data_IF_345777756346
#
_entry.id   IF_345777756346
#
_cell.length_a   1.000
_cell.length_b   1.000
_cell.length_c   1.000
_cell.angle_alpha   90.00
_cell.angle_beta   90.00
_cell.angle_gamma   90.00
#
_symmetry.space_group_name_H-M   'P 1'
#
loop_
_entity.id
_entity.type
_entity.pdbx_description
1 polymer ?
#
# COMPACT_ATOMS: atom_id res chain seq x y z
N UNK A 1 17.89 -11.65 -6.19
CA UNK A 1 16.57 -12.83 -5.96
C UNK A 1 16.71 -13.08 -4.66
N UNK A 2 15.89 -13.38 -4.05
CA UNK A 2 15.63 -13.98 -2.58
C UNK A 2 15.23 -15.04 -3.10
N UNK A 3 15.73 -15.97 -2.17
CA UNK A 3 15.94 -17.90 -2.58
C UNK A 3 15.64 -18.32 -0.92
N UNK A 4 15.29 -17.92 -0.07
CA UNK A 4 14.93 -18.30 1.48
C UNK A 4 13.36 -17.64 1.68
N UNK A 5 12.96 -18.65 1.49
CA UNK A 5 11.32 -18.13 2.23
C UNK A 5 10.99 -17.51 3.20
N UNK A 6 11.92 -18.13 4.34
CA UNK A 6 11.95 -17.99 5.70
C UNK A 6 12.40 -16.71 6.16
N UNK A 7 13.09 -15.79 5.17
CA UNK A 7 14.01 -14.78 5.58
C UNK A 7 12.95 -13.46 4.95
N UNK A 8 11.19 -13.77 4.26
CA UNK A 8 10.52 -13.00 3.83
C UNK A 8 9.43 -13.40 4.09
N UNK A 9 8.73 -14.35 4.87
CA UNK A 9 8.19 -15.00 5.18
C UNK A 9 7.45 -14.17 6.38
N UNK A 10 7.49 -13.53 7.26
CA UNK A 10 7.43 -12.69 7.94
C UNK A 10 6.05 -11.52 7.88
N UNK A 11 6.98 -10.81 6.31
CA UNK A 11 6.19 -9.70 5.76
C UNK A 11 4.70 -10.01 5.38
N UNK A 12 4.42 -11.30 5.25
CA UNK A 12 3.04 -11.94 4.91
C UNK A 12 2.26 -12.74 5.41
N UNK A 13 2.45 -12.63 6.91
CA UNK A 13 2.37 -13.56 8.15
C UNK A 13 0.56 -12.84 8.45
N UNK A 14 0.47 -11.52 8.53
CA UNK A 14 -0.34 -11.02 8.98
C UNK A 14 -1.74 -11.04 7.49
N UNK A 15 -2.64 -12.16 7.68
CA UNK A 15 -4.02 -12.54 6.92
C UNK A 15 -4.93 -11.03 7.11
N UNK A 16 -5.03 -10.15 7.94
CA UNK A 16 -5.44 -9.20 8.23
C UNK A 16 -5.89 -7.46 7.65
N UNK A 17 -4.07 -7.72 6.83
CA UNK A 17 -3.77 -6.04 6.58
C UNK A 17 -3.39 -6.81 5.53
N UNK A 18 -3.78 -5.70 4.01
CA UNK A 18 -3.32 -5.64 2.95
C UNK A 18 -1.83 -5.38 2.48
N UNK A 19 -0.94 -5.83 1.55
CA UNK A 19 0.42 -5.40 1.35
C UNK A 19 -0.01 -4.76 0.13
N UNK A 20 0.50 -3.41 0.01
CA UNK A 20 0.45 -2.30 -0.96
C UNK A 20 1.88 -2.45 -1.65
N UNK A 21 2.34 -2.50 -3.06
CA UNK A 21 3.29 -2.16 -3.78
C UNK A 21 2.82 -0.53 -3.27
N UNK A 22 3.87 0.63 -3.46
CA UNK A 22 3.60 1.72 -3.93
C UNK A 22 4.74 2.27 -4.70
N UNK A 23 4.61 3.40 -5.84
CA UNK A 23 5.13 4.51 -6.42
C UNK A 23 5.08 5.62 -6.01
N UNK A 24 5.61 6.24 -5.36
CA UNK A 24 5.96 7.56 -4.82
C UNK A 24 6.07 8.35 -5.93
N UNK A 25 6.23 9.82 -6.22
CA UNK A 25 6.12 10.61 -6.81
C UNK A 25 5.77 10.16 -8.13
N UNK A 26 4.83 9.66 -8.72
CA UNK A 26 4.32 9.23 -9.93
C UNK A 26 3.65 10.85 -10.14
N UNK A 27 3.73 10.59 -12.02
CA UNK A 27 3.84 11.44 -12.69
C UNK A 27 2.45 11.16 -13.76
N UNK A 28 1.78 12.13 -14.46
CA UNK A 28 0.79 11.35 -15.00
C UNK A 28 1.49 10.68 -16.49
N UNK A 29 2.52 10.88 -16.86
CA UNK A 29 3.35 9.51 -17.67
C UNK A 29 3.90 8.59 -16.78
N UNK A 30 3.86 8.48 -15.99
CA UNK A 30 4.37 6.84 -15.21
C UNK A 30 3.00 6.62 -14.77
N UNK A 31 1.79 6.94 -15.18
CA UNK A 31 0.38 6.58 -15.21
C UNK A 31 -0.21 6.19 -16.22
N UNK A 32 -0.01 7.20 -17.47
CA UNK A 32 0.04 6.48 -18.53
C UNK A 32 0.68 5.24 -18.85
N UNK A 33 1.68 4.85 -18.26
CA UNK A 33 2.53 3.50 -18.62
C UNK A 33 1.98 2.31 -18.15
N UNK A 34 1.59 2.71 -16.48
CA UNK A 34 0.89 1.61 -15.84
C UNK A 34 -0.57 1.36 -16.52
N UNK A 35 -1.26 2.03 -16.72
CA UNK A 35 -2.55 1.97 -17.39
C UNK A 35 -2.27 1.00 -18.58
N UNK A 36 -1.27 1.26 -19.42
CA UNK A 36 -1.21 0.60 -20.41
C UNK A 36 -0.89 -0.81 -20.09
N UNK A 37 0.91 -0.80 -19.19
CA UNK A 37 0.75 -2.30 -18.95
C UNK A 37 -0.26 -3.10 -18.05
N UNK A 38 -1.40 -2.48 -17.33
CA UNK A 38 -2.63 -3.06 -16.70
C UNK A 38 -3.57 -3.63 -17.72
N UNK A 39 -3.71 -2.82 -19.08
CA UNK A 39 -4.86 -2.64 -19.86
C UNK A 39 -4.35 -3.94 -20.77
N UNK A 40 -3.02 -4.45 -20.94
CA UNK A 40 -2.22 -5.70 -21.43
C UNK A 40 -3.08 -7.17 -20.79
N UNK A 41 -3.35 -7.06 -20.12
CA UNK A 41 -3.53 -8.19 -18.77
C UNK A 41 -5.26 -8.58 -19.19
N UNK A 42 -5.35 -9.95 -19.62
CA UNK A 42 -6.54 -10.19 -20.43
C UNK A 42 -7.72 -10.73 -18.89
N UNK A 43 -7.16 -10.37 -17.61
CA UNK A 43 -8.12 -11.03 -16.55
C UNK A 43 -8.54 -9.44 -16.12
N UNK A 44 -8.04 -8.03 -16.36
CA UNK A 44 -8.41 -6.52 -16.27
C UNK A 44 -10.25 -6.59 -16.15
N UNK A 45 -10.46 -5.99 -14.89
CA UNK A 45 -12.09 -5.73 -14.86
C UNK A 45 -11.94 -4.19 -14.14
N UNK A 46 -12.37 -3.12 -14.75
CA UNK A 46 -12.17 -1.50 -14.41
C UNK A 46 -13.03 -0.91 -13.90
N UNK A 47 -13.63 -0.70 -12.94
CA UNK A 47 -14.67 -0.36 -12.35
C UNK A 47 -15.03 1.05 -12.09
N UNK A 48 -15.92 1.77 -12.58
CA UNK A 48 -15.98 3.40 -11.60
C UNK A 48 -17.20 3.08 -10.59
N UNK A 49 -17.66 3.61 -9.51
CA UNK A 49 -18.55 3.40 -8.53
C UNK A 49 -18.52 5.05 -8.25
N UNK A 50 -20.02 5.12 -7.76
CA UNK A 50 -20.38 6.49 -6.73
C UNK A 50 -20.04 6.19 -5.33
N UNK A 51 -19.33 7.43 -4.87
CA UNK A 51 -19.08 6.87 -3.30
C UNK A 51 -20.16 6.68 -2.58
N UNK A 52 -21.04 7.13 -2.77
CA UNK A 52 -22.36 7.05 -1.85
C UNK A 52 -23.50 5.60 -1.71
N UNK A 53 -23.24 4.83 -3.07
CA UNK A 53 -24.22 3.40 -2.98
C UNK A 53 -22.81 2.16 -3.41
N UNK A 54 -21.64 2.43 -3.43
CA UNK A 54 -20.26 1.22 -4.02
C UNK A 54 -20.70 0.48 -4.48
N UNK A 55 -21.97 0.30 -5.27
CA UNK A 55 -21.96 -0.04 -6.90
C UNK A 55 -21.41 -0.07 -7.91
N UNK A 56 -20.71 -0.56 -8.54
CA UNK A 56 -20.26 -0.03 -9.85
C UNK A 56 -20.75 0.61 -10.80
N UNK A 57 -21.31 1.36 -11.41
CA UNK A 57 -21.61 2.45 -12.61
C UNK A 57 -21.52 1.88 -13.54
N UNK A 58 -19.92 1.82 -13.85
CA UNK A 58 -19.65 1.45 -15.22
C UNK A 58 -18.75 0.27 -14.83
N UNK A 59 -18.45 -1.00 -15.38
CA UNK A 59 -17.85 -2.06 -15.43
C UNK A 59 -16.82 -2.51 -16.82
N UNK A 60 -15.32 -1.99 -16.92
CA UNK A 60 -15.12 -2.41 -18.32
C UNK A 60 -13.76 -3.85 -18.12
N UNK A 61 -13.32 -3.83 -19.40
CA UNK A 61 -12.25 -4.86 -19.44
C UNK A 61 -10.57 -3.81 -20.03
N UNK A 62 -11.21 -2.44 -19.45
CA UNK A 62 -10.17 -1.73 -20.01
C UNK A 62 -10.49 -0.47 -18.98
N UNK A 63 -9.55 0.33 -18.40
CA UNK A 63 -9.00 1.18 -18.09
C UNK A 63 -9.58 2.34 -19.06
N UNK A 64 -10.45 3.29 -18.30
CA UNK A 64 -10.40 4.48 -19.29
C UNK A 64 -9.58 5.55 -18.91
N UNK A 65 -8.23 5.91 -19.71
CA UNK A 65 -7.42 6.87 -19.37
C UNK A 65 -7.57 8.05 -18.97
N UNK A 66 -8.76 8.37 -19.83
CA UNK A 66 -9.52 9.88 -19.91
C UNK A 66 -10.14 9.79 -18.79
N UNK A 67 -10.82 9.43 -18.69
CA UNK A 67 -11.65 9.58 -16.71
C UNK A 67 -10.59 9.41 -15.46
N UNK A 68 -9.59 9.08 -15.74
CA UNK A 68 -9.05 8.72 -15.11
C UNK A 68 -8.15 10.46 -14.94
N UNK A 69 -7.28 11.03 -16.10
CA UNK A 69 -6.64 12.28 -15.84
C UNK A 69 -7.43 13.41 -15.69
N UNK A 70 -8.66 13.29 -15.70
CA UNK A 70 -9.86 13.72 -15.47
C UNK A 70 -10.28 14.05 -13.83
N UNK A 71 -10.52 12.62 -13.57
CA UNK A 71 -10.28 12.71 -11.82
C UNK A 71 -8.97 13.08 -10.80
N UNK A 72 -8.21 12.71 -11.51
CA UNK A 72 -6.75 13.23 -10.81
C UNK A 72 -7.32 15.20 -11.15
N UNK A 73 -7.66 15.64 -11.98
CA UNK A 73 -7.93 16.82 -11.83
C UNK A 73 -9.07 17.48 -11.42
N UNK A 74 -9.88 17.03 -11.13
CA UNK A 74 -11.53 17.45 -10.28
C UNK A 74 -11.87 16.82 -9.36
N UNK A 75 -10.39 16.91 -8.25
CA UNK A 75 -11.03 15.50 -7.48
C UNK A 75 -11.97 16.53 -6.36
N UNK A 76 -12.61 17.49 -6.25
CA UNK A 76 -13.40 18.23 -5.52
C UNK A 76 -14.91 18.55 -6.39
N UNK A 77 -15.27 18.07 -7.47
CA UNK A 77 -16.38 17.81 -7.73
C UNK A 77 -17.20 16.25 -8.33
N UNK A 78 -16.39 15.53 -7.96
CA UNK A 78 -17.10 14.47 -8.49
C UNK A 78 -16.61 13.49 -7.19
N UNK A 79 -18.13 12.74 -6.72
CA UNK A 79 -18.04 11.33 -6.24
C UNK A 79 -17.51 10.42 -6.76
N UNK A 80 -17.25 10.01 -7.69
CA UNK A 80 -16.92 8.63 -8.05
C UNK A 80 -15.39 8.52 -8.33
N UNK A 81 -15.24 7.45 -7.66
CA UNK A 81 -14.34 6.85 -7.31
C UNK A 81 -13.92 5.50 -8.61
N UNK A 82 -12.56 5.80 -8.93
CA UNK A 82 -12.25 3.78 -9.98
C UNK A 82 -11.30 3.47 -9.51
N UNK A 83 -11.33 1.80 -9.44
CA UNK A 83 -10.72 0.65 -9.25
C UNK A 83 -10.52 -0.22 -10.49
N UNK A 84 -8.90 -0.62 -10.79
CA UNK A 84 -8.78 -1.72 -11.24
C UNK A 84 -8.40 -3.05 -10.88
N UNK A 85 -9.30 -4.37 -11.01
CA UNK A 85 -9.00 -5.37 -10.52
C UNK A 85 -8.14 -6.50 -11.49
N UNK A 86 -7.27 -7.29 -11.44
CA UNK A 86 -6.43 -8.17 -12.27
C UNK A 86 -5.95 -9.12 -11.55
N UNK A 87 -5.58 -10.28 -12.26
CA UNK A 87 -5.03 -11.42 -11.57
C UNK A 87 -3.99 -11.31 -12.32
N UNK A 88 -2.81 -11.70 -11.82
CA UNK A 88 -1.17 -12.04 -12.31
C UNK A 88 -0.94 -13.29 -11.83
N UNK A 89 -0.41 -13.95 -12.40
CA UNK A 89 -0.08 -15.24 -12.42
C UNK A 89 -0.97 -16.36 -10.82
N UNK A 90 -2.39 -15.54 -11.05
CA UNK A 90 -2.96 -15.95 -9.47
C UNK A 90 -3.17 -15.60 -8.35
N UNK A 91 -2.87 -14.36 -8.22
CA UNK A 91 -2.44 -13.06 -7.50
C UNK A 91 -3.60 -12.09 -7.70
N UNK A 92 -4.36 -12.18 -7.00
CA UNK A 92 -5.52 -10.71 -7.19
C UNK A 92 -5.01 -9.66 -6.96
N UNK A 93 -4.97 -8.54 -7.33
CA UNK A 93 -4.39 -7.31 -7.14
C UNK A 93 -5.79 -6.12 -7.48
N UNK A 94 -5.45 -5.37 -6.90
CA UNK A 94 -6.25 -4.17 -6.67
C UNK A 94 -5.66 -2.77 -7.23
N UNK A 95 -5.82 -1.93 -7.81
CA UNK A 95 -5.12 -0.71 -8.20
C UNK A 95 -6.22 0.12 -8.05
N UNK A 96 -5.61 1.26 -7.30
CA UNK A 96 -6.45 2.37 -6.57
C UNK A 96 -6.30 3.78 -7.46
N UNK A 97 -6.74 4.51 -7.63
CA UNK A 97 -7.10 5.91 -8.88
C UNK A 97 -7.16 7.08 -7.79
N UNK A 98 -6.71 6.95 -6.47
CA UNK A 98 -7.17 7.91 -5.34
C UNK A 98 -5.86 9.31 -5.51
N UNK A 99 -4.67 9.17 -5.78
CA UNK A 99 -3.44 10.06 -5.78
C UNK A 99 -2.81 10.01 -7.18
N UNK A 100 -2.86 11.72 -7.62
CA UNK A 100 -2.18 11.85 -8.69
C UNK A 100 -0.61 11.55 -8.67
N UNK A 101 0.03 11.65 -7.65
CA UNK A 101 1.27 11.73 -7.82
C UNK A 101 1.75 10.09 -6.58
N UNK A 102 0.86 9.56 -6.76
CA UNK A 102 1.00 7.67 -5.83
C UNK A 102 0.63 6.70 -6.71
N UNK A 103 1.37 5.49 -7.06
CA UNK A 103 0.36 4.95 -7.73
C UNK A 103 0.55 3.65 -6.00
N UNK A 104 -0.68 2.99 -5.92
CA UNK A 104 -1.30 2.00 -5.26
C UNK A 104 -1.52 0.32 -5.58
N UNK A 105 -1.27 -0.90 -5.03
CA UNK A 105 -1.42 -1.98 -6.19
C UNK A 105 -1.65 -2.89 -5.03
N UNK A 106 -2.62 -3.37 -4.19
CA UNK A 106 -2.86 -3.49 -3.34
C UNK A 106 -3.28 -5.07 -3.59
N UNK A 107 -3.24 -6.42 -2.53
CA UNK A 107 -3.08 -7.53 -2.32
C UNK A 107 -2.98 -8.24 -1.21
N UNK A 108 -4.38 -9.05 -1.03
CA UNK A 108 -4.00 -9.85 0.03
C UNK A 108 -2.86 -10.19 1.03
N UNK A 109 -2.07 -10.29 2.17
CA UNK A 109 -0.83 -10.49 2.26
C UNK A 109 -0.88 -11.95 2.70
N UNK A 110 -1.81 -12.39 2.80
CA UNK A 110 -1.86 -13.67 3.18
C UNK A 110 -2.02 -15.02 1.63
N UNK A 111 -2.39 -14.02 1.21
CA UNK A 111 -2.39 -14.53 -0.67
C UNK A 111 -1.35 -15.04 -0.84
N UNK A 112 0.14 -14.55 -0.26
CA UNK A 112 2.05 -14.62 -0.45
C UNK A 112 1.91 -16.00 0.76
N UNK A 113 1.70 -17.00 -0.10
CA UNK A 113 2.34 -18.53 1.25
C UNK A 113 3.78 -19.33 0.73
N UNK A 114 3.99 -18.92 -0.16
CA UNK A 114 5.60 -19.70 -0.53
C UNK A 114 5.93 -18.95 -1.32
N UNK A 115 7.59 -19.53 -1.35
CA UNK A 115 8.66 -18.86 -2.26
C UNK A 115 8.18 -18.37 -3.37
N UNK A 116 7.39 -19.44 -4.12
CA UNK A 116 6.85 -19.30 -5.55
C UNK A 116 5.93 -18.12 -5.76
N UNK A 117 5.01 -18.02 -4.65
CA UNK A 117 4.22 -16.64 -4.45
C UNK A 117 4.77 -15.28 -4.15
N UNK A 118 6.07 -15.26 -3.34
CA UNK A 118 6.81 -14.44 -3.63
C UNK A 118 7.38 -13.67 -4.63
N UNK A 119 8.11 -14.59 -5.51
CA UNK A 119 8.90 -14.51 -6.60
C UNK A 119 7.92 -13.78 -7.35
N UNK A 120 6.48 -13.87 -7.78
CA UNK A 120 5.20 -13.17 -8.58
C UNK A 120 5.03 -12.10 -8.59
N UNK A 121 5.06 -11.39 -6.97
CA UNK A 121 5.27 -9.90 -6.31
C UNK A 121 6.38 -9.67 -6.83
N UNK A 122 7.51 -9.84 -6.41
CA UNK A 122 8.96 -9.65 -7.08
C UNK A 122 9.40 -9.25 -8.43
N UNK A 123 8.75 -10.58 -8.99
CA UNK A 123 8.98 -10.10 -11.04
C UNK A 123 8.09 -8.79 -11.07
N UNK A 124 6.38 -8.85 -10.32
CA UNK A 124 5.97 -7.53 -10.73
C UNK A 124 6.78 -6.03 -10.23
N UNK A 125 7.08 -6.00 -9.30
CA UNK A 125 7.63 -4.78 -8.86
C UNK A 125 8.85 -4.48 -9.80
N UNK A 126 9.95 -5.66 -9.74
CA UNK A 126 10.51 -5.74 -11.00
C UNK A 126 10.39 -4.92 -12.39
N UNK A 127 9.27 -5.96 -12.96
CA UNK A 127 8.47 -4.96 -13.69
C UNK A 127 8.12 -3.30 -14.06
N UNK A 128 7.71 -3.16 -12.56
CA UNK A 128 7.09 -1.78 -12.42
C UNK A 128 8.23 -0.68 -12.74
N UNK A 129 9.35 -0.95 -11.70
CA UNK A 129 10.57 -0.39 -11.66
C UNK A 129 11.38 -0.40 -12.72
N UNK A 130 11.35 -0.57 -13.57
CA UNK A 130 11.75 -0.97 -15.11
C UNK A 130 11.02 -0.10 -15.73
N UNK A 131 10.04 -0.41 -16.34
CA UNK A 131 8.76 0.53 -16.81
C UNK A 131 8.62 2.29 -16.55
N UNK A 132 9.26 2.40 -15.22
CA UNK A 132 8.83 3.41 -14.55
C UNK A 132 9.94 4.23 -14.30
N UNK A 133 11.11 3.22 -14.25
CA UNK A 133 12.84 3.73 -13.88
C UNK A 133 12.48 4.55 -12.75
N UNK A 134 11.89 4.08 -11.49
CA UNK A 134 11.62 4.33 -10.54
C UNK A 134 12.36 3.24 -8.94
N UNK A 135 12.37 3.46 -8.22
CA UNK A 135 12.18 2.79 -7.10
C UNK A 135 10.66 2.11 -6.67
N UNK A 136 10.40 1.12 -6.35
CA UNK A 136 9.08 0.43 -6.07
C UNK A 136 9.13 -0.50 -4.83
N UNK A 137 7.94 0.38 -3.95
CA UNK A 137 8.30 -0.52 -2.33
C UNK A 137 7.19 -1.14 -2.22
N UNK A 138 6.93 -2.19 -1.60
CA UNK A 138 6.32 -2.79 -0.76
C UNK A 138 6.20 -2.71 1.15
N UNK A 139 4.84 -2.10 1.07
CA UNK A 139 4.41 -1.84 2.54
C UNK A 139 3.04 -2.70 3.49
N UNK A 140 3.23 -2.47 4.11
CA UNK A 140 1.43 -2.81 4.79
C UNK A 140 0.74 -1.55 4.39
N UNK A 141 -0.47 -1.98 4.68
CA UNK A 141 -1.80 -0.50 4.03
C UNK A 141 -1.63 0.82 4.88
N UNK A 142 -1.09 1.69 3.81
CA UNK A 142 -0.52 2.69 5.16
C UNK A 142 0.61 3.06 5.74
N UNK A 143 1.47 2.13 5.62
CA UNK A 143 3.30 1.86 5.82
C UNK A 143 4.02 2.21 4.86
N UNK A 144 3.36 3.39 3.70
CA UNK A 144 4.67 3.54 2.93
C UNK A 144 5.89 4.07 3.46
N UNK A 145 5.92 4.41 4.56
CA UNK A 145 6.77 5.23 5.15
C UNK A 145 8.08 4.17 6.19
N UNK A 146 7.74 2.97 5.58
CA UNK A 146 8.08 1.74 6.11
C UNK A 146 8.29 0.38 5.90
N UNK A 147 8.49 0.57 4.55
CA UNK A 147 8.64 -0.20 3.32
C UNK A 147 9.22 -1.70 3.75
N UNK A 148 8.68 -2.75 3.66
CA UNK A 148 8.95 -3.99 3.97
C UNK A 148 9.75 -4.97 3.17
N UNK A 149 9.94 -4.39 1.39
CA UNK A 149 10.59 -4.73 0.42
C UNK A 149 11.36 -3.30 -0.04
N UNK A 150 12.01 -3.40 -1.14
CA UNK A 150 11.90 -2.05 -2.07
C UNK A 150 12.86 -2.94 -3.00
N UNK A 151 12.44 -2.10 -4.38
CA UNK A 151 12.89 -2.44 -5.95
C UNK A 151 13.46 -1.39 -6.54
N UNK A 152 14.57 -1.29 -7.07
CA UNK A 152 15.11 -0.05 -7.75
C UNK A 152 16.59 -0.41 -8.87
N UNK A 153 15.30 -0.74 -9.69
CA UNK A 153 16.24 -1.83 -10.88
C UNK A 153 17.67 -0.79 -11.37
N UNK A 154 17.27 0.36 -11.84
CA UNK A 154 18.22 1.47 -11.70
C UNK A 154 19.40 1.19 -11.15
N UNK A 155 19.58 0.99 -9.91
CA UNK A 155 20.51 1.33 -9.04
C UNK A 155 20.64 -0.26 -8.52
N UNK A 156 20.07 -1.00 -9.09
CA UNK A 156 20.68 -2.44 -8.45
C UNK A 156 20.06 -2.88 -7.33
N UNK A 157 18.98 -2.28 -7.04
CA UNK A 157 18.83 -2.72 -5.41
C UNK A 157 17.54 -3.47 -5.47
N UNK A 158 17.52 -4.70 -4.56
CA UNK A 158 16.49 -5.27 -4.35
C UNK A 158 16.69 -5.86 -2.76
N UNK A 159 16.00 -5.04 -1.91
CA UNK A 159 16.53 -5.01 -0.57
C UNK A 159 14.90 -5.56 -0.01
N UNK A 160 15.24 -6.33 1.16
CA UNK A 160 14.02 -7.07 1.79
C UNK A 160 14.75 -6.45 3.26
N UNK A 161 13.69 -5.60 4.04
CA UNK A 161 13.67 -5.48 5.23
C UNK A 161 13.87 -6.62 6.31
N UNK A 162 14.95 -6.47 7.40
CA UNK A 162 15.23 -7.54 8.25
C UNK A 162 13.55 -7.07 9.64
N UNK A 163 13.12 -8.44 10.07
CA UNK A 163 12.11 -7.95 10.88
C UNK A 163 12.28 -7.26 11.76
N UNK A 164 13.16 -7.54 12.73
CA UNK A 164 13.73 -6.93 13.86
C UNK A 164 14.08 -5.31 13.74
N UNK A 165 14.51 -5.06 12.33
CA UNK A 165 15.02 -3.29 12.17
C UNK A 165 13.47 -3.36 12.42
N UNK A 166 12.32 -3.70 11.06
CA UNK A 166 10.89 -3.15 10.81
C UNK A 166 10.89 -2.89 11.78
N UNK A 167 10.09 -3.79 12.90
CA UNK A 167 9.64 -3.66 14.00
C UNK A 167 9.63 -2.46 15.21
N UNK A 168 11.11 -2.41 15.63
CA UNK A 168 12.01 -1.30 15.48
C UNK A 168 12.10 0.19 15.38
N UNK A 169 11.51 0.35 14.12
CA UNK A 169 11.72 1.41 13.54
C UNK A 169 10.10 1.42 13.49
N UNK A 170 9.33 0.82 12.91
CA UNK A 170 7.80 1.17 13.01
C UNK A 170 6.99 1.23 14.55
N UNK A 171 7.32 0.27 15.47
CA UNK A 171 6.71 0.90 16.54
C UNK A 171 7.31 1.80 17.23
N UNK A 172 8.88 2.33 17.43
CA UNK A 172 9.35 2.96 17.72
C UNK A 172 8.66 4.70 17.31
N UNK A 173 8.78 4.64 15.68
CA UNK A 173 8.55 5.95 15.20
C UNK A 173 7.07 6.07 15.53
N UNK A 174 5.46 5.23 15.46
CA UNK A 174 4.39 5.10 15.47
C UNK A 174 4.05 5.70 16.73
N UNK A 175 4.89 5.13 18.09
CA UNK A 175 4.79 5.53 19.51
C UNK A 175 5.31 6.80 19.61
N UNK A 176 6.06 7.48 18.55
CA UNK A 176 6.53 8.49 18.84
C UNK A 176 5.77 10.03 18.06
N UNK A 177 4.96 9.51 17.19
CA UNK A 177 4.03 10.16 16.58
C UNK A 177 2.72 10.50 16.89
N UNK A 178 2.26 8.84 18.33
CA UNK A 178 1.25 9.12 19.27
C UNK A 178 1.81 9.84 20.28
N UNK A 179 2.71 9.73 20.71
CA UNK A 179 3.43 10.19 22.02
C UNK A 179 3.56 11.90 21.35
N UNK A 180 3.62 12.65 20.21
CA UNK A 180 3.32 13.74 19.99
C UNK A 180 1.86 14.20 19.54
N UNK A 181 1.24 13.39 18.97
CA UNK A 181 -0.29 14.00 18.88
C UNK A 181 -0.86 14.23 20.55
N UNK A 182 -0.68 13.23 21.48
CA UNK A 182 -1.10 12.89 22.88
C UNK A 182 -0.63 14.02 23.66
N UNK A 183 0.43 14.92 23.50
CA UNK A 183 1.22 15.82 23.80
C UNK A 183 0.21 17.42 23.46
N UNK A 184 0.06 17.23 22.18
CA UNK A 184 -0.90 18.21 21.37
C UNK A 184 -2.38 18.13 21.83
N UNK A 185 -2.86 17.51 21.94
CA UNK A 185 -4.07 16.81 22.40
C UNK A 185 -4.23 17.52 23.83
N UNK A 186 -3.16 16.95 24.72
CA UNK A 186 -3.36 17.68 26.04
C UNK A 186 -3.67 19.35 26.69
N UNK A 187 -2.85 19.47 25.48
CA UNK A 187 -2.74 21.32 25.64
C UNK A 187 -3.98 21.36 25.33
N UNK A 188 -4.56 21.27 24.31
CA UNK A 188 -5.75 22.12 23.35
C UNK A 188 -6.92 21.17 23.37
N UNK A 189 -7.09 19.77 23.47
CA UNK A 189 -7.81 19.31 23.53
C UNK A 189 -8.42 18.02 24.43
N UNK A 190 -8.19 18.69 25.69
CA UNK A 190 -7.88 17.44 26.90
C UNK A 190 -8.79 15.74 26.82
N UNK A 191 -9.98 16.32 26.29
CA UNK A 191 -10.98 15.29 26.19
C UNK A 191 -11.07 14.23 24.79
N UNK A 192 -10.46 14.90 24.14
CA UNK A 192 -9.50 14.49 22.72
C UNK A 192 -8.72 13.08 23.13
N UNK A 193 -7.62 13.60 23.59
CA UNK A 193 -6.52 13.12 24.22
C UNK A 193 -6.69 11.93 25.21
N UNK A 194 -8.41 11.74 25.82
CA UNK A 194 -8.16 10.77 26.68
C UNK A 194 -9.07 9.36 25.43
N UNK A 195 -9.85 9.99 24.67
CA UNK A 195 -10.03 8.89 23.70
C UNK A 195 -9.34 8.23 22.84
N UNK A 196 -7.97 9.11 22.40
CA UNK A 196 -7.25 8.63 21.75
C UNK A 196 -5.94 7.54 22.65
N UNK A 197 -6.00 7.71 23.72
CA UNK A 197 -5.28 6.82 24.72
C UNK A 197 -5.89 5.81 24.53
N UNK A 198 -7.31 5.51 24.60
CA UNK A 198 -8.41 4.00 25.18
C UNK A 198 -7.79 3.27 23.89
N UNK A 199 -8.43 4.00 22.76
CA UNK A 199 -7.89 3.40 21.45
C UNK A 199 -6.55 2.50 21.43
N UNK A 200 -5.54 3.50 21.96
CA UNK A 200 -3.75 3.06 21.78
C UNK A 200 -3.72 2.06 22.85
N UNK A 201 -4.67 2.04 23.61
CA UNK A 201 -4.32 0.60 24.27
C UNK A 201 -5.78 -0.38 24.12
N UNK A 202 -6.42 -0.42 23.08
CA UNK A 202 -7.66 -1.10 22.65
C UNK A 202 -7.17 -1.84 21.90
N UNK A 203 -6.42 -1.52 20.78
CA UNK A 203 -5.11 -1.95 19.78
C UNK A 203 -4.52 -2.47 20.21
N UNK A 204 -4.24 -3.67 20.23
CA UNK A 204 -3.17 -4.98 20.41
C UNK A 204 -2.20 -4.71 19.70
N UNK A 205 -1.64 -3.57 18.83
CA UNK A 205 -0.52 -3.52 18.18
C UNK A 205 0.67 -3.04 18.35
N UNK A 206 0.30 -2.22 19.52
CA UNK A 206 1.98 -2.21 20.81
C UNK A 206 2.44 -3.34 21.58
N UNK A 207 3.75 -3.67 21.16
CA UNK A 207 4.61 -4.73 21.56
C UNK A 207 4.12 -4.40 23.33
N UNK A 208 4.33 -5.68 23.99
CA UNK A 208 3.74 -5.70 25.39
C UNK A 208 5.05 -4.91 25.95
N UNK A 209 6.47 -4.90 25.49
CA UNK A 209 7.26 -3.28 26.28
C UNK A 209 6.68 -2.36 26.03
N UNK A 210 6.16 -2.06 25.04
CA UNK A 210 5.97 -0.70 25.46
C UNK A 210 4.41 -0.12 25.85
N UNK A 211 3.85 -0.95 25.86
CA UNK A 211 2.14 -0.93 26.86
C UNK A 211 2.66 -0.68 27.99
N UNK A 212 4.23 -1.50 28.88
CA UNK A 212 4.74 -1.66 30.34
C UNK A 212 5.60 -0.41 30.42
N UNK A 213 5.83 0.19 28.96
CA UNK A 213 6.55 1.63 29.49
C UNK A 213 5.63 3.31 29.24
N UNK A 214 4.33 2.77 29.32
CA UNK A 214 3.86 3.88 28.86
C UNK A 214 3.31 4.61 30.01
N UNK A 215 3.08 4.65 30.87
CA UNK A 215 3.33 5.24 32.17
C UNK A 215 3.89 6.06 33.19
#
# INVERSE_FOLDING_TARGET
MITNWDSVAWAFNDFSIDSVIYIQEATLDDWEKVITFLNENDSLVFEVYNYEDFDPCKTTNQIDREFIFQSFSNHSETDDNAKAHFSLNGLEINCFFEFKDQIELCFQAGSVKSIDDYKKVEELMIKLSTLLNRMVTLAYEGGVVFPLIKVDVTRGIIEVVDEKKYENRFYSLKYRILSLQSKFLEIFFPEKNRIMWVKIHEDDYLPKKIKDNAW
#
